data_IF_802491852071
#
_entry.id   IF_802491852071
#
_cell.length_a   1.000
_cell.length_b   1.000
_cell.length_c   1.000
_cell.angle_alpha   90.00
_cell.angle_beta   90.00
_cell.angle_gamma   90.00
#
_symmetry.space_group_name_H-M   'P 1'
#
loop_
_entity.id
_entity.type
_entity.pdbx_description
1 polymer ?
#
# COMPACT_ATOMS: atom_id res chain seq x y z
N UNK A 1 23.04 -27.99 55.13
CA UNK A 1 21.87 -27.51 55.00
C UNK A 1 21.43 -26.35 54.18
N UNK A 2 21.29 -26.30 53.03
CA UNK A 2 21.55 -25.34 52.29
C UNK A 2 20.32 -25.12 51.22
N UNK A 3 19.53 -23.74 52.06
CA UNK A 3 18.28 -23.14 51.66
C UNK A 3 18.33 -22.45 50.77
N UNK A 4 17.55 -22.60 49.42
CA UNK A 4 17.55 -21.81 48.21
C UNK A 4 16.74 -20.52 48.05
N UNK A 5 17.08 -19.64 48.14
CA UNK A 5 16.55 -18.52 48.38
C UNK A 5 16.07 -18.05 46.92
N UNK A 6 14.97 -18.42 46.55
CA UNK A 6 14.41 -17.72 44.78
C UNK A 6 14.28 -16.48 44.77
N UNK A 7 14.83 -15.66 44.12
CA UNK A 7 15.06 -14.65 43.77
C UNK A 7 13.50 -14.11 42.73
N UNK A 8 12.34 -13.39 43.66
CA UNK A 8 11.23 -12.76 42.68
C UNK A 8 11.73 -11.48 41.74
N UNK A 9 11.83 -12.19 40.16
CA UNK A 9 12.36 -11.00 39.33
C UNK A 9 10.81 -10.32 38.96
N UNK A 10 10.58 -9.37 39.36
CA UNK A 10 9.71 -8.71 39.21
C UNK A 10 9.88 -8.19 37.54
N UNK A 11 8.99 -8.29 36.49
CA UNK A 11 8.47 -8.35 35.63
C UNK A 11 8.47 -6.31 35.71
N UNK A 12 9.72 -5.96 34.72
CA UNK A 12 9.62 -5.05 34.38
C UNK A 12 8.82 -4.52 33.37
N UNK A 13 7.25 -3.28 33.18
CA UNK A 13 5.99 -3.25 32.29
C UNK A 13 7.27 -2.58 31.02
N UNK A 14 7.16 -3.94 30.25
CA UNK A 14 7.17 -3.96 28.74
C UNK A 14 7.09 -1.88 28.26
N UNK A 15 7.51 -1.05 27.77
CA UNK A 15 7.68 0.11 27.43
C UNK A 15 6.42 0.29 26.23
N UNK A 16 5.48 0.44 26.28
CA UNK A 16 4.28 0.49 25.33
C UNK A 16 4.78 1.80 24.44
N UNK A 17 5.29 1.30 22.75
CA UNK A 17 5.82 2.10 22.03
C UNK A 17 4.51 3.15 21.64
N UNK A 18 4.55 4.40 21.53
CA UNK A 18 3.81 5.74 21.27
C UNK A 18 3.34 5.22 19.86
N UNK A 19 1.90 5.46 19.54
CA UNK A 19 1.33 5.51 18.26
C UNK A 19 1.63 6.64 17.81
N UNK A 20 2.06 6.98 16.69
CA UNK A 20 2.69 7.76 15.69
C UNK A 20 1.52 7.97 14.63
N UNK A 21 0.91 6.81 13.92
CA UNK A 21 -0.15 6.72 12.99
C UNK A 21 -1.28 6.42 13.11
N UNK A 22 -2.56 7.27 12.30
CA UNK A 22 -3.72 6.79 12.19
C UNK A 22 -3.86 6.54 10.89
N UNK A 23 -5.20 5.64 10.75
CA UNK A 23 -6.32 5.66 9.80
C UNK A 23 -7.34 5.97 9.15
N UNK A 24 -7.68 7.31 7.80
CA UNK A 24 -8.62 7.49 7.74
C UNK A 24 -9.63 6.46 7.15
N UNK A 25 -10.71 5.47 7.56
CA UNK A 25 -11.66 4.59 7.57
C UNK A 25 -12.33 5.42 6.34
N UNK A 26 -13.07 5.14 5.27
CA UNK A 26 -13.96 5.14 4.43
C UNK A 26 -15.07 4.09 4.06
N UNK A 27 -15.93 4.47 3.66
CA UNK A 27 -17.27 3.55 3.22
C UNK A 27 -16.93 3.06 1.65
N UNK A 28 -16.27 3.93 1.04
CA UNK A 28 -16.00 4.03 -0.58
C UNK A 28 -14.86 4.22 -0.94
N UNK A 29 -14.18 3.26 -2.13
CA UNK A 29 -12.74 3.72 -2.74
C UNK A 29 -13.04 5.27 -3.53
N UNK A 30 -14.00 5.95 -3.92
CA UNK A 30 -13.82 7.04 -4.43
C UNK A 30 -13.19 8.18 -3.44
N UNK A 31 -14.24 8.25 -2.22
CA UNK A 31 -13.91 9.09 -1.37
C UNK A 31 -12.12 9.23 -0.89
N UNK A 32 -11.67 7.65 -0.51
CA UNK A 32 -10.48 7.07 -0.60
C UNK A 32 -9.43 8.17 -1.54
N UNK A 33 -9.68 8.43 -3.02
CA UNK A 33 -8.92 8.19 -3.95
C UNK A 33 -8.91 9.73 -4.23
N UNK A 34 -10.15 10.45 -3.43
CA UNK A 34 -10.15 12.18 -3.61
C UNK A 34 -9.93 12.76 -2.46
N UNK A 35 -10.05 11.98 -1.26
CA UNK A 35 -9.11 12.84 -0.63
C UNK A 35 -7.40 12.32 0.04
N UNK A 36 -6.84 11.03 -0.55
CA UNK A 36 -5.67 11.12 -1.09
C UNK A 36 -4.99 12.13 -1.75
N UNK A 37 -5.47 12.39 -3.22
CA UNK A 37 -5.51 13.51 -3.98
C UNK A 37 -5.24 15.06 -3.04
N UNK A 38 -6.30 15.03 -2.31
CA UNK A 38 -6.68 16.38 -1.81
C UNK A 38 -5.39 16.37 -0.76
N UNK A 39 -5.12 15.80 0.08
CA UNK A 39 -3.61 15.80 0.82
C UNK A 39 -2.87 15.62 0.87
N UNK A 40 -2.36 14.91 -0.59
CA UNK A 40 -1.05 15.26 -1.32
C UNK A 40 -1.20 16.26 -1.74
N UNK A 41 -1.30 16.93 -2.32
CA UNK A 41 -1.51 18.22 -2.68
C UNK A 41 -1.64 19.37 -1.62
N UNK A 42 -1.99 19.57 -0.68
CA UNK A 42 -1.74 20.03 0.67
C UNK A 42 -0.33 19.88 1.60
N UNK A 43 0.30 18.40 0.68
CA UNK A 43 1.84 18.12 0.95
C UNK A 43 1.65 17.13 2.34
N UNK A 44 0.46 16.62 2.87
CA UNK A 44 0.55 15.77 4.21
C UNK A 44 1.23 14.84 3.55
N UNK A 45 2.15 13.56 4.68
CA UNK A 45 2.52 12.69 4.47
C UNK A 45 1.62 11.51 4.71
N UNK A 46 1.25 11.17 3.55
CA UNK A 46 0.13 10.06 3.39
C UNK A 46 0.28 8.48 2.67
N UNK A 47 -0.23 7.51 3.01
CA UNK A 47 -0.21 6.38 2.38
C UNK A 47 -1.61 5.87 2.32
N UNK A 48 -1.76 5.39 1.17
CA UNK A 48 -3.05 4.44 0.72
C UNK A 48 -2.74 3.14 1.12
N UNK A 49 -3.28 2.30 1.77
CA UNK A 49 -3.15 1.07 2.97
C UNK A 49 -4.53 0.56 2.54
N UNK A 50 -4.64 -0.95 2.89
CA UNK A 50 -6.24 -1.41 2.94
C UNK A 50 -5.90 -1.80 4.73
N UNK A 51 -7.22 -1.39 5.01
CA UNK A 51 -7.95 -1.36 6.48
C UNK A 51 -7.51 -2.54 6.50
N UNK A 52 -7.15 -3.20 8.31
CA UNK A 52 -7.52 -3.91 9.26
C UNK A 52 -9.08 -5.03 8.52
N UNK A 53 -9.05 -6.17 8.90
CA UNK A 53 -10.55 -7.10 8.80
C UNK A 53 -11.16 -6.00 9.27
N UNK A 54 -11.05 -5.91 10.02
CA UNK A 54 -12.25 -5.80 11.25
C UNK A 54 -13.10 -4.11 11.37
N UNK A 55 -12.03 -3.26 10.74
CA UNK A 55 -12.73 -2.06 10.39
C UNK A 55 -13.03 -1.82 8.91
N UNK A 56 -12.98 -2.64 8.19
CA UNK A 56 -13.75 -2.84 6.49
C UNK A 56 -15.16 -2.33 6.66
N UNK A 57 -15.37 -1.59 5.81
CA UNK A 57 -16.69 -1.31 6.01
C UNK A 57 -17.33 -0.78 4.62
N UNK A 58 -16.81 -1.96 3.92
CA UNK A 58 -17.07 -2.01 2.09
C UNK A 58 -16.21 -1.44 1.26
N UNK A 59 -15.31 -0.87 1.68
CA UNK A 59 -14.32 -0.48 1.25
C UNK A 59 -12.84 -1.18 1.26
N UNK A 60 -11.88 -1.13 0.53
CA UNK A 60 -10.53 -2.45 0.61
C UNK A 60 -9.48 -1.29 0.29
N UNK A 61 -9.54 0.04 0.72
CA UNK A 61 -8.56 1.34 0.64
C UNK A 61 -9.18 2.03 2.11
N UNK A 62 -8.28 2.67 2.69
CA UNK A 62 -8.09 3.61 3.86
C UNK A 62 -6.28 4.24 3.60
N UNK A 63 -6.48 6.06 4.29
CA UNK A 63 -5.36 6.70 4.87
C UNK A 63 -4.58 6.20 5.58
N UNK A 64 -3.29 5.89 5.47
CA UNK A 64 -2.07 6.02 6.48
C UNK A 64 -1.93 7.84 6.74
N UNK A 65 -1.55 8.25 7.63
CA UNK A 65 -1.40 9.55 8.23
C UNK A 65 -0.80 9.81 9.68
N UNK A 66 0.09 10.50 9.50
CA UNK A 66 0.68 11.08 11.12
C UNK A 66 -0.51 11.55 11.92
N UNK A 67 -0.43 10.83 13.28
CA UNK A 67 -1.82 11.24 13.73
C UNK A 67 -1.76 12.65 14.64
N UNK A 68 -0.50 13.49 14.82
CA UNK A 68 -0.44 14.93 15.32
C UNK A 68 -0.91 15.94 14.10
N UNK A 69 -1.19 15.09 12.75
CA UNK A 69 -2.06 16.22 12.08
C UNK A 69 -3.08 16.11 11.67
N UNK A 70 -3.78 15.35 12.29
CA UNK A 70 -5.31 14.81 12.98
C UNK A 70 -6.39 15.84 12.65
N UNK A 71 -5.83 16.70 13.46
CA UNK A 71 -6.98 18.15 13.43
C UNK A 71 -7.53 18.59 12.24
N UNK A 72 -6.20 18.90 11.54
CA UNK A 72 -5.37 19.23 10.07
C UNK A 72 -6.41 18.90 9.26
N UNK A 73 -6.25 17.55 8.92
CA UNK A 73 -6.29 16.80 8.02
C UNK A 73 -7.81 16.46 8.03
N UNK A 74 -8.97 16.60 9.29
CA UNK A 74 -9.89 16.13 9.65
C UNK A 74 -10.80 17.45 9.06
N UNK A 75 -10.47 18.75 8.82
CA UNK A 75 -11.18 19.81 8.74
C UNK A 75 -10.63 20.19 7.44
N UNK A 76 -10.17 19.75 6.61
CA UNK A 76 -9.95 20.19 5.23
C UNK A 76 -10.78 18.65 4.82
N UNK A 77 -10.64 17.57 5.51
CA UNK A 77 -11.68 16.59 4.29
C UNK A 77 -12.98 17.01 5.01
N UNK A 78 -13.58 17.44 6.07
CA UNK A 78 -14.96 18.27 6.52
C UNK A 78 -15.23 19.08 5.79
N UNK A 79 -14.17 20.23 5.00
CA UNK A 79 -14.42 21.30 4.29
C UNK A 79 -14.78 20.82 2.62
N UNK A 80 -14.47 19.70 2.09
CA UNK A 80 -14.96 19.17 0.96
C UNK A 80 -15.26 17.93 0.95
N UNK A 81 -16.31 18.22 2.33
CA UNK A 81 -17.06 16.88 2.01
C UNK A 81 -16.91 15.54 1.96
N UNK A 82 -15.49 15.28 2.55
CA UNK A 82 -14.96 13.87 2.37
C UNK A 82 -14.68 12.95 3.79
N UNK A 83 -15.78 14.05 4.72
CA UNK A 83 -15.38 12.68 5.99
C UNK A 83 -14.83 11.73 6.16
N UNK A 84 -13.75 10.95 6.69
CA UNK A 84 -13.70 9.49 7.17
C UNK A 84 -14.69 9.44 7.90
N UNK A 85 -15.26 7.43 7.62
CA UNK A 85 -16.26 7.04 8.58
C UNK A 85 -15.69 7.10 10.42
N UNK A 86 -14.27 7.03 10.21
CA UNK A 86 -13.99 6.51 11.47
C UNK A 86 -12.13 7.05 11.35
N UNK A 87 -11.84 7.62 12.57
CA UNK A 87 -10.28 7.49 12.77
C UNK A 87 -9.70 6.24 13.79
N UNK A 88 -8.92 5.26 13.04
CA UNK A 88 -8.31 4.36 14.03
C UNK A 88 -7.14 4.57 14.40
N UNK A 89 -6.31 4.26 15.53
CA UNK A 89 -5.02 4.68 15.79
C UNK A 89 -4.21 3.22 15.32
N UNK A 90 -2.68 3.50 15.08
CA UNK A 90 -2.53 2.21 14.33
C UNK A 90 -1.63 2.01 15.64
N UNK A 91 -2.18 0.93 16.50
CA UNK A 91 -1.40 0.15 17.54
C UNK A 91 -0.21 -0.75 17.03
N UNK A 92 1.04 -0.46 17.78
CA UNK A 92 2.28 -0.83 17.52
C UNK A 92 1.61 -2.60 17.99
N UNK A 93 0.85 -2.87 18.44
CA UNK A 93 0.51 -4.30 18.98
C UNK A 93 -0.95 -4.95 18.54
N UNK A 94 -1.35 -3.78 17.40
CA UNK A 94 -2.92 -4.01 16.80
C UNK A 94 -2.41 -4.93 15.02
N UNK A 95 -3.52 -4.91 14.44
CA UNK A 95 -3.41 -5.22 13.07
C UNK A 95 -2.82 -3.77 12.59
N UNK A 96 -1.94 -3.86 11.68
CA UNK A 96 -0.93 -3.40 10.81
C UNK A 96 -1.81 -2.95 9.41
N UNK A 97 -1.84 -1.76 9.00
CA UNK A 97 -2.78 -2.10 7.66
C UNK A 97 -1.91 -2.75 6.77
N UNK A 98 -2.25 -3.38 5.58
CA UNK A 98 -1.77 -4.19 4.51
C UNK A 98 -0.67 -3.89 3.81
N UNK A 99 0.04 -4.25 3.65
CA UNK A 99 0.52 -3.44 2.10
C UNK A 99 -0.63 -3.36 1.01
N UNK A 100 -0.97 -2.64 -0.08
CA UNK A 100 -1.74 -3.00 -1.34
C UNK A 100 -0.90 -3.59 -2.30
N UNK A 101 0.52 -3.40 -2.19
CA UNK A 101 1.03 -4.31 -3.56
C UNK A 101 1.64 -5.41 -2.86
N UNK A 102 1.89 -6.32 -3.95
CA UNK A 102 2.60 -7.69 -3.85
C UNK A 102 3.45 -7.74 -4.91
N UNK A 103 4.78 -7.67 -4.40
CA UNK A 103 6.06 -8.17 -5.35
C UNK A 103 6.07 -9.52 -5.53
N UNK A 104 6.41 -10.09 -7.15
CA UNK A 104 6.80 -10.97 -7.43
C UNK A 104 7.58 -11.68 -8.10
N UNK A 105 9.03 -11.97 -8.16
CA UNK A 105 10.35 -12.14 -8.79
C UNK A 105 10.25 -13.49 -9.62
N UNK A 106 10.20 -13.37 -10.63
CA UNK A 106 10.14 -14.33 -11.96
C UNK A 106 11.45 -14.55 -12.21
N UNK A 107 12.61 -14.79 -12.14
CA UNK A 107 13.75 -14.71 -12.47
C UNK A 107 14.20 -13.54 -13.17
N UNK A 108 14.02 -13.26 -14.69
CA UNK A 108 14.17 -12.34 -15.55
C UNK A 108 12.95 -11.21 -15.57
N UNK A 109 11.65 -11.92 -15.18
CA UNK A 109 10.89 -10.71 -14.94
C UNK A 109 10.57 -10.06 -13.33
N UNK A 110 10.24 -8.97 -13.19
CA UNK A 110 9.65 -8.72 -11.63
C UNK A 110 8.13 -8.23 -12.27
N UNK A 111 7.23 -8.34 -10.83
CA UNK A 111 5.85 -8.62 -10.99
C UNK A 111 4.99 -7.46 -10.24
N UNK A 112 4.40 -6.58 -10.28
CA UNK A 112 4.09 -6.24 -8.78
C UNK A 112 2.48 -5.93 -9.14
N UNK A 113 1.54 -6.59 -7.92
CA UNK A 113 0.36 -6.29 -8.17
C UNK A 113 -0.26 -5.40 -6.62
N UNK A 114 -1.45 -4.65 -7.43
CA UNK A 114 -2.08 -3.91 -6.23
C UNK A 114 -3.68 -4.32 -6.49
N UNK A 115 -4.53 -4.66 -5.34
CA UNK A 115 -5.49 -5.31 -5.60
C UNK A 115 -5.50 -6.18 -6.44
N UNK A 116 -6.52 -6.13 -8.21
CA UNK A 116 -6.26 -6.95 -9.23
C UNK A 116 -5.90 -6.49 -10.25
N UNK A 117 -5.07 -5.65 -9.96
CA UNK A 117 -3.81 -5.47 -10.94
C UNK A 117 -2.59 -5.73 -11.22
N UNK A 118 -2.02 -5.81 -12.21
CA UNK A 118 -0.58 -6.44 -12.21
C UNK A 118 0.11 -5.67 -13.69
N UNK A 119 1.57 -5.38 -13.39
CA UNK A 119 2.19 -4.67 -14.04
C UNK A 119 3.82 -5.30 -14.35
N UNK A 120 3.88 -5.95 -14.93
CA UNK A 120 5.51 -7.31 -15.41
C UNK A 120 6.08 -6.41 -15.82
N UNK A 121 7.33 -6.21 -15.22
CA UNK A 121 8.70 -5.85 -16.18
C UNK A 121 9.58 -6.60 -16.62
N UNK A 122 10.34 -6.21 -17.48
CA UNK A 122 11.62 -7.54 -17.71
C UNK A 122 13.29 -6.31 -17.21
N UNK A 123 13.50 -7.39 -16.01
CA UNK A 123 14.30 -6.02 -14.81
C UNK A 123 15.60 -5.72 -15.66
N UNK A 124 15.80 -6.11 -16.82
CA UNK A 124 17.31 -5.35 -17.18
C UNK A 124 17.06 -4.41 -18.62
N UNK A 125 15.93 -4.32 -18.95
CA UNK A 125 15.67 -3.45 -20.06
C UNK A 125 14.34 -2.64 -19.39
N UNK A 126 13.79 -2.54 -18.33
CA UNK A 126 13.21 -2.36 -17.77
C UNK A 126 11.41 -2.17 -18.72
N UNK A 127 11.46 -2.40 -19.47
CA UNK A 127 10.55 -2.51 -20.44
C UNK A 127 8.94 -3.49 -19.82
N UNK A 128 7.87 -2.97 -20.32
CA UNK A 128 6.96 -3.19 -19.54
C UNK A 128 6.37 -4.56 -20.58
N UNK A 129 6.35 -5.98 -19.98
CA UNK A 129 5.89 -7.30 -20.88
C UNK A 129 4.61 -7.40 -20.71
N UNK A 130 3.79 -7.20 -19.71
CA UNK A 130 2.69 -7.41 -19.26
C UNK A 130 1.76 -6.21 -18.34
N UNK A 131 0.60 -6.10 -18.91
CA UNK A 131 -0.34 -5.42 -17.80
C UNK A 131 -1.60 -6.56 -17.74
N UNK A 132 -2.45 -7.15 -16.53
CA UNK A 132 -3.29 -7.79 -16.52
C UNK A 132 -3.95 -7.93 -15.07
N UNK A 133 -5.27 -8.34 -15.06
CA UNK A 133 -6.13 -8.35 -14.07
C UNK A 133 -7.26 -7.22 -14.22
N UNK A 134 -7.71 -7.11 -13.17
CA UNK A 134 -9.42 -6.32 -13.23
C UNK A 134 -10.50 -7.01 -13.79
N UNK A 135 -11.03 -6.18 -14.45
CA UNK A 135 -12.34 -5.96 -15.07
C UNK A 135 -12.92 -4.66 -15.78
N UNK A 136 -12.55 -3.84 -15.44
CA UNK A 136 -12.86 -2.40 -15.52
C UNK A 136 -12.62 -1.68 -17.37
N UNK A 137 -13.40 -1.21 -18.15
CA UNK A 137 -13.83 -1.28 -19.77
C UNK A 137 -12.23 -0.59 -20.33
N UNK A 138 -11.43 0.33 -19.35
CA UNK A 138 -10.68 1.13 -19.89
C UNK A 138 -9.08 -0.05 -19.53
N UNK A 139 -9.19 -0.90 -19.19
CA UNK A 139 -8.05 -1.96 -18.79
C UNK A 139 -7.40 -2.58 -20.35
N UNK A 140 -8.18 -2.75 -21.64
CA UNK A 140 -7.71 -2.99 -22.41
C UNK A 140 -6.57 -1.88 -23.34
N UNK A 141 -6.96 -0.84 -23.11
CA UNK A 141 -6.64 0.57 -23.40
C UNK A 141 -5.20 0.92 -22.86
N UNK A 142 -5.32 0.89 -21.27
CA UNK A 142 -4.19 0.84 -20.89
C UNK A 142 -2.51 -0.31 -20.78
N UNK A 143 -3.50 -1.46 -21.28
CA UNK A 143 -2.35 -2.44 -21.67
C UNK A 143 -1.97 -2.28 -23.08
N UNK A 144 -2.66 -2.11 -23.93
CA UNK A 144 -2.18 -1.56 -25.35
C UNK A 144 -1.08 -0.28 -25.43
N UNK A 145 -1.90 0.68 -24.52
CA UNK A 145 -0.50 1.81 -24.46
C UNK A 145 0.69 1.70 -23.81
N UNK A 146 0.53 0.73 -22.86
CA UNK A 146 1.95 0.91 -21.89
C UNK A 146 2.74 -0.74 -21.94
N UNK A 147 2.36 -1.42 -22.53
CA UNK A 147 2.85 -2.45 -22.69
C UNK A 147 4.00 -2.46 -24.35
N UNK A 148 5.04 -2.77 -23.62
CA UNK A 148 6.23 -2.67 -24.85
C UNK A 148 6.93 -1.42 -24.23
N UNK A 149 6.13 -0.50 -24.01
CA UNK A 149 7.57 0.96 -23.60
C UNK A 149 8.30 0.54 -22.45
N UNK A 150 9.29 0.99 -22.04
CA UNK A 150 10.14 1.58 -20.83
C UNK A 150 9.35 2.15 -19.88
N UNK A 151 9.34 1.37 -18.03
CA UNK A 151 8.83 2.62 -17.37
C UNK A 151 9.12 3.90 -17.59
N UNK A 152 10.31 4.27 -17.89
CA UNK A 152 10.57 5.89 -18.47
C UNK A 152 9.99 6.36 -19.32
N UNK A 153 9.43 5.79 -20.17
CA UNK A 153 8.45 5.91 -21.77
C UNK A 153 6.90 5.59 -21.89
N UNK A 154 6.61 4.72 -20.69
CA UNK A 154 5.20 4.66 -20.70
C UNK A 154 4.19 5.79 -19.96
N UNK A 155 3.20 6.33 -19.92
CA UNK A 155 2.59 7.19 -19.95
C UNK A 155 2.18 6.78 -18.17
N UNK A 156 2.08 7.01 -17.03
CA UNK A 156 1.55 6.64 -15.81
C UNK A 156 0.05 6.19 -15.96
N UNK A 157 -0.69 5.28 -15.38
CA UNK A 157 -1.65 4.93 -15.62
C UNK A 157 -2.48 5.67 -15.22
N UNK A 158 -2.65 6.47 -14.44
CA UNK A 158 -4.31 7.52 -13.66
C UNK A 158 -3.68 8.92 -14.75
N UNK A 159 -2.36 8.63 -15.82
CA UNK A 159 -2.99 9.68 -16.99
C UNK A 159 -3.67 9.63 -17.92
N UNK A 160 -3.92 8.17 -18.01
CA UNK A 160 -4.59 7.72 -19.31
C UNK A 160 -5.54 6.39 -18.91
N UNK A 161 -6.00 6.09 -17.38
CA UNK A 161 -7.56 5.41 -17.57
C UNK A 161 -7.65 6.63 -16.25
N UNK A 162 -9.73 6.15 -15.92
CA UNK A 162 -10.16 6.89 -15.38
C UNK A 162 -10.80 6.19 -14.15
N UNK A 163 -10.53 4.53 -14.23
CA UNK A 163 -11.66 3.68 -13.48
C UNK A 163 -10.61 3.35 -12.09
N UNK A 164 -11.14 2.47 -11.08
CA UNK A 164 -10.21 1.71 -9.96
C UNK A 164 -9.12 0.93 -10.65
N UNK A 165 -9.69 0.36 -11.78
CA UNK A 165 -8.50 -0.36 -11.97
C UNK A 165 -7.47 0.64 -12.48
N UNK A 166 -7.34 1.60 -13.24
CA UNK A 166 -6.20 2.11 -13.65
C UNK A 166 -5.53 3.06 -12.54
N UNK A 167 -6.17 3.16 -11.28
CA UNK A 167 -5.90 3.90 -9.87
C UNK A 167 -4.97 2.83 -9.43
N UNK A 168 -5.25 1.36 -9.31
CA UNK A 168 -4.59 0.64 -8.61
C UNK A 168 -3.60 -0.19 -9.53
N UNK A 169 -3.65 0.17 -10.54
CA UNK A 169 -2.44 0.29 -11.45
C UNK A 169 -1.33 0.90 -11.36
N UNK A 170 -1.99 2.32 -11.37
CA UNK A 170 -0.71 3.52 -10.71
C UNK A 170 0.08 3.16 -9.61
N UNK A 171 -1.02 2.57 -8.75
CA UNK A 171 -0.14 2.17 -7.41
C UNK A 171 0.83 1.10 -7.67
N UNK A 172 0.51 0.04 -8.45
CA UNK A 172 1.33 -1.24 -8.62
C UNK A 172 2.91 -0.32 -9.71
N UNK A 173 2.32 0.98 -10.34
CA UNK A 173 3.27 1.18 -11.43
C UNK A 173 4.47 2.13 -10.62
N UNK A 174 3.90 2.96 -9.77
CA UNK A 174 4.45 3.37 -8.26
C UNK A 174 6.18 2.68 -7.54
N UNK A 175 5.09 1.60 -7.03
CA UNK A 175 5.69 0.58 -6.42
C UNK A 175 7.23 -0.15 -7.37
N UNK A 176 6.65 -0.54 -8.21
CA UNK A 176 7.04 -0.94 -9.16
C UNK A 176 8.64 -0.12 -9.43
N UNK A 177 8.53 1.36 -10.03
CA UNK A 177 9.17 2.13 -10.06
C UNK A 177 10.45 2.43 -8.95
N UNK A 178 9.97 2.22 -7.50
CA UNK A 178 10.34 1.92 -5.72
C UNK A 178 11.50 0.99 -6.34
N UNK A 179 10.95 -0.34 -6.80
CA UNK A 179 11.71 -1.70 -6.07
C UNK A 179 12.49 -1.69 -7.33
N UNK A 180 12.05 -1.70 -8.79
CA UNK A 180 13.23 -1.65 -9.42
C UNK A 180 14.74 -0.94 -9.61
N UNK A 181 14.46 -0.04 -8.72
CA UNK A 181 15.57 0.96 -8.68
C UNK A 181 16.52 0.48 -7.23
N UNK A 182 16.00 -0.10 -6.80
CA UNK A 182 16.53 -0.77 -5.34
C UNK A 182 17.09 -2.04 -5.86
N UNK A 183 18.66 -1.87 -5.43
CA UNK A 183 19.43 -3.21 -5.69
C UNK A 183 19.49 -3.86 -4.63
N UNK A 184 19.00 -3.91 -3.51
CA UNK A 184 18.85 -4.80 -2.32
C UNK A 184 17.95 -6.02 -2.90
N UNK A 185 16.93 -6.63 -3.72
CA UNK A 185 16.11 -7.51 -3.34
C UNK A 185 16.23 -8.23 -4.61
N UNK A 186 17.61 -8.02 -5.28
CA UNK A 186 17.97 -9.64 -6.20
C UNK A 186 18.11 -10.61 -5.74
N UNK A 187 17.94 -10.51 -4.17
CA UNK A 187 18.32 -12.59 -3.41
C UNK A 187 17.21 -12.19 -2.29
N UNK A 188 15.76 -11.80 -2.43
CA UNK A 188 14.77 -12.21 -1.64
C UNK A 188 14.65 -13.77 -1.54
N UNK A 189 14.59 -14.46 -0.46
CA UNK A 189 14.55 -15.79 0.12
C UNK A 189 13.73 -16.86 -0.99
N UNK A 190 14.66 -17.62 -1.35
CA UNK A 190 14.18 -18.88 -1.96
C UNK A 190 13.23 -19.73 -1.02
N UNK A 191 11.67 -19.20 -0.72
CA UNK A 191 10.86 -20.55 -0.31
C UNK A 191 10.75 -21.51 -1.05
N UNK A 192 11.94 -22.28 -1.22
CA UNK A 192 11.39 -23.39 -1.39
C UNK A 192 11.96 -24.31 -0.12
N UNK A 193 10.96 -24.83 0.60
CA UNK A 193 10.96 -25.93 2.28
C UNK A 193 9.77 -26.46 1.16
N UNK A 194 10.04 -27.80 0.68
CA UNK A 194 9.02 -29.14 0.56
C UNK A 194 8.93 -29.32 2.23
N UNK A 195 7.11 -29.84 1.86
CA UNK A 195 6.47 -30.54 2.73
C UNK A 195 6.94 -32.15 2.54
N UNK A 196 7.73 -32.74 3.11
CA UNK A 196 7.55 -34.36 2.91
C UNK A 196 6.83 -34.31 4.25
#
# INVERSE_FOLDING_TARGET
MRWFRKSNREKQPSRVEPVTRGLLIFSNTNDVIQAEQILKDEGHDIDVVSPPPDFRTGCDLSIEFPLVEEPGIIKILEEVGRSPVQVVPVSPNGLKPLRLCKVKDFGQFLMVRAANMKITVDKKTQKIVNISGGGCPDVPYLAYEMVGKTLSEAKEPICIGSTLCAYSLNIAYEEMMKVIGDPLDQNGPVLGMAFG
#
